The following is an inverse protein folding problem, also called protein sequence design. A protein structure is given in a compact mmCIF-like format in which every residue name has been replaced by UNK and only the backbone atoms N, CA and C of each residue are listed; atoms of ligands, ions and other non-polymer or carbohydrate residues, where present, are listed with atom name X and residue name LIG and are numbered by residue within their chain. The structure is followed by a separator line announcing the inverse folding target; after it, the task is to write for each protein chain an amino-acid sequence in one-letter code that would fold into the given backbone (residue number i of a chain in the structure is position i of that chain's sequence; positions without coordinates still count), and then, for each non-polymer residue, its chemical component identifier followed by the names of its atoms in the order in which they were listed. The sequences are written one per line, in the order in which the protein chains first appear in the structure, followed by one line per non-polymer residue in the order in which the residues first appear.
data_IF_592712132727
#
_entry.id   IF_592712132727
#
_cell.length_a   1.000
_cell.length_b   1.000
_cell.length_c   1.000
_cell.angle_alpha   90.00
_cell.angle_beta   90.00
_cell.angle_gamma   90.00
#
_symmetry.space_group_name_H-M   'P 1'
#
loop_
_entity.id
_entity.type
_entity.pdbx_description
1 polymer ?
#
# COMPACT_ATOMS: atom_id res chain seq x y z
N UNK A 1 13.20 -28.81 -31.30
CA UNK A 1 13.12 -28.55 -29.91
C UNK A 1 12.22 -27.34 -29.30
N UNK A 2 11.10 -27.31 -29.14
CA UNK A 2 10.08 -26.59 -29.29
C UNK A 2 10.82 -24.96 -28.90
N UNK A 3 10.22 -24.29 -29.77
CA UNK A 3 10.70 -23.05 -30.25
C UNK A 3 10.43 -21.83 -28.93
N UNK A 4 11.47 -21.21 -28.17
CA UNK A 4 10.49 -20.59 -27.03
C UNK A 4 10.17 -19.56 -27.00
N UNK A 5 9.18 -18.98 -27.03
CA UNK A 5 8.69 -17.36 -27.72
C UNK A 5 8.59 -16.51 -25.87
N UNK A 6 9.38 -15.51 -26.14
CA UNK A 6 9.70 -14.03 -25.17
C UNK A 6 8.15 -13.29 -25.30
N UNK A 7 7.54 -13.05 -24.74
CA UNK A 7 6.41 -13.07 -24.32
C UNK A 7 6.19 -11.31 -24.11
N UNK A 8 7.55 -11.05 -23.53
CA UNK A 8 8.21 -9.17 -23.67
C UNK A 8 6.50 -8.22 -22.97
N UNK A 9 5.87 -8.40 -22.46
CA UNK A 9 4.20 -7.82 -21.73
C UNK A 9 4.85 -6.75 -21.30
N UNK A 10 4.66 -5.46 -21.45
CA UNK A 10 4.84 -4.10 -20.78
C UNK A 10 4.25 -4.32 -19.60
N UNK A 11 4.94 -3.39 -18.67
CA UNK A 11 4.21 -2.74 -17.34
C UNK A 11 4.93 -1.48 -16.56
N UNK A 12 3.98 -0.70 -15.60
CA UNK A 12 4.92 0.19 -15.15
C UNK A 12 5.81 0.21 -13.65
N UNK A 13 7.35 0.95 -13.57
CA UNK A 13 7.22 1.03 -12.05
C UNK A 13 7.28 1.98 -11.37
N UNK A 14 6.95 1.74 -10.21
CA UNK A 14 6.62 3.31 -9.42
C UNK A 14 5.40 4.16 -9.39
N UNK A 15 5.49 5.62 -9.12
CA UNK A 15 4.27 6.46 -9.10
C UNK A 15 3.85 7.19 -10.09
N UNK A 16 2.66 7.78 -10.00
CA UNK A 16 2.71 8.47 -11.35
C UNK A 16 2.34 9.62 -10.70
N UNK A 17 2.59 11.05 -11.42
CA UNK A 17 2.77 12.44 -11.01
C UNK A 17 0.96 13.41 -11.19
N UNK A 18 0.13 12.28 -11.81
CA UNK A 18 -1.20 12.71 -11.21
C UNK A 18 -1.67 13.19 -10.39
N UNK A 19 -2.43 14.41 -10.37
CA UNK A 19 -3.52 14.42 -9.05
C UNK A 19 -4.76 13.51 -9.29
N UNK A 20 -5.36 14.05 -10.83
CA UNK A 20 -6.90 12.83 -10.84
C UNK A 20 -6.55 11.36 -10.68
N UNK A 21 -7.03 10.63 -10.18
CA UNK A 21 -6.65 9.23 -10.72
C UNK A 21 -7.90 8.65 -11.98
N UNK A 22 -8.62 9.08 -12.16
CA UNK A 22 -9.15 9.03 -13.36
C UNK A 22 -8.39 9.11 -15.00
N UNK A 23 -7.46 9.94 -14.91
CA UNK A 23 -6.48 10.81 -15.91
C UNK A 23 -4.83 9.39 -15.34
N UNK A 24 -5.13 9.61 -14.74
CA UNK A 24 -3.83 8.23 -14.54
C UNK A 24 -4.24 6.97 -15.03
N UNK A 25 -5.56 6.56 -14.65
CA UNK A 25 -6.33 5.52 -14.80
C UNK A 25 -6.39 5.12 -16.49
N UNK A 26 -7.13 6.48 -17.30
CA UNK A 26 -6.66 6.36 -18.31
C UNK A 26 -5.45 5.98 -19.11
N UNK A 27 -4.68 6.39 -18.45
CA UNK A 27 -3.23 6.21 -19.63
C UNK A 27 -2.70 4.74 -18.90
N UNK A 28 -2.91 4.29 -17.78
CA UNK A 28 -2.95 2.88 -17.59
C UNK A 28 -3.95 2.00 -18.35
N UNK A 29 -4.58 2.00 -18.83
CA UNK A 29 -5.47 1.50 -19.42
C UNK A 29 -4.93 1.79 -20.80
N UNK A 30 -4.76 2.68 -21.05
CA UNK A 30 -4.93 2.58 -22.39
C UNK A 30 -3.75 1.99 -23.30
N UNK A 31 -2.17 2.36 -22.62
CA UNK A 31 -1.02 1.84 -22.67
C UNK A 31 -0.72 0.48 -22.30
N UNK A 32 -1.24 0.09 -21.19
CA UNK A 32 -0.62 -1.28 -20.25
C UNK A 32 -1.99 -2.36 -20.50
N UNK A 33 -2.33 -2.83 -22.13
CA UNK A 33 -3.40 -3.72 -21.72
C UNK A 33 -3.15 -5.27 -20.97
N UNK A 34 -2.00 -5.93 -21.46
CA UNK A 34 -1.91 -7.12 -21.03
C UNK A 34 -1.56 -7.45 -19.39
N UNK A 35 -0.50 -6.62 -18.49
CA UNK A 35 -0.12 -6.20 -17.36
C UNK A 35 -0.45 -4.76 -16.94
N UNK A 36 -1.53 -3.97 -16.63
CA UNK A 36 -1.94 -2.96 -16.04
C UNK A 36 -1.49 -2.94 -14.67
N UNK A 37 -0.71 -2.07 -14.24
CA UNK A 37 -0.67 -1.69 -12.78
C UNK A 37 -1.42 -0.60 -12.06
N UNK A 38 -1.83 -0.73 -11.21
CA UNK A 38 -2.69 0.55 -10.62
C UNK A 38 -2.19 1.61 -10.23
N UNK A 39 -2.57 2.74 -10.30
CA UNK A 39 -1.82 4.17 -10.38
C UNK A 39 -1.82 4.55 -8.74
N UNK A 40 -0.44 4.74 -8.06
CA UNK A 40 -0.30 5.37 -7.12
C UNK A 40 0.02 6.69 -7.20
N UNK A 41 -0.66 7.48 -6.35
CA UNK A 41 -0.57 9.17 -6.91
C UNK A 41 -0.18 9.90 -5.62
N UNK A 42 1.31 9.93 -5.28
CA UNK A 42 2.07 10.49 -3.80
C UNK A 42 1.95 11.68 -4.06
N UNK A 43 1.70 13.04 -5.44
CA UNK A 43 1.44 14.19 -5.71
C UNK A 43 -0.28 14.81 -5.26
N UNK A 44 -1.53 13.95 -5.27
CA UNK A 44 -2.89 14.13 -4.27
C UNK A 44 -2.64 14.89 -3.52
N UNK A 45 -1.67 13.86 -2.28
CA UNK A 45 -2.39 14.03 -1.47
C UNK A 45 -1.04 12.84 -0.42
N UNK A 46 -0.46 13.33 0.74
CA UNK A 46 0.58 13.27 1.67
C UNK A 46 0.10 11.39 2.30
N UNK A 47 -1.16 11.62 1.95
CA UNK A 47 -2.04 9.62 2.26
C UNK A 47 -1.15 8.81 1.51
N UNK A 48 -1.08 9.41 -0.18
CA UNK A 48 -0.96 8.38 -0.74
C UNK A 48 0.40 8.47 -1.35
N UNK A 49 1.84 9.14 -0.29
CA UNK A 49 3.21 8.99 0.27
C UNK A 49 3.37 7.78 0.08
N UNK A 50 4.69 6.82 -0.58
CA UNK A 50 5.29 5.51 0.03
C UNK A 50 4.92 5.11 1.16
N UNK A 51 5.03 5.84 2.03
CA UNK A 51 5.56 5.93 3.75
C UNK A 51 3.59 5.70 4.04
N UNK A 52 3.10 6.27 3.69
CA UNK A 52 1.84 6.96 4.52
C UNK A 52 1.11 6.31 3.91
N UNK A 53 1.01 5.70 2.76
CA UNK A 53 -0.33 5.03 2.12
C UNK A 53 -0.77 3.50 2.25
N UNK A 54 0.23 2.71 2.67
CA UNK A 54 0.08 1.19 3.49
C UNK A 54 -0.09 1.21 4.97
N UNK A 55 -0.22 2.70 5.75
CA UNK A 55 0.00 3.00 6.80
C UNK A 55 -1.15 3.36 7.71
N UNK A 56 -2.58 3.60 6.84
CA UNK A 56 -3.70 3.23 8.24
C UNK A 56 -4.54 2.22 8.91
N UNK A 57 -4.52 2.16 9.83
CA UNK A 57 -4.51 0.91 10.71
C UNK A 57 -3.77 0.87 11.71
N UNK A 58 -2.24 1.15 11.15
CA UNK A 58 -1.42 1.10 12.09
C UNK A 58 -1.40 1.45 13.42
N UNK A 59 -1.10 0.45 14.68
CA UNK A 59 -1.18 1.44 16.01
C UNK A 59 -0.43 2.26 16.33
N UNK A 60 -0.83 3.75 16.50
CA UNK A 60 -0.41 4.58 16.93
C UNK A 60 -0.21 5.34 15.43
N UNK A 61 -0.50 4.89 14.67
CA UNK A 61 -0.17 5.75 13.54
C UNK A 61 -0.76 7.19 13.57
N UNK A 62 -0.13 8.20 13.28
CA UNK A 62 -0.31 9.84 13.19
C UNK A 62 0.34 10.25 11.82
N UNK A 63 -0.80 10.70 10.86
CA UNK A 63 -0.59 12.17 10.19
C UNK A 63 -0.61 13.11 9.80
N UNK A 64 0.45 14.12 10.07
CA UNK A 64 0.09 15.51 10.30
C UNK A 64 1.23 15.96 9.47
N UNK A 65 0.14 17.62 9.28
CA UNK A 65 1.50 18.54 8.51
C UNK A 65 2.57 17.49 7.46
N UNK A 66 2.26 16.65 6.67
CA UNK A 66 3.23 16.10 5.62
C UNK A 66 3.87 15.29 6.36
N UNK A 67 4.09 14.57 7.41
CA UNK A 67 4.90 13.56 8.34
C UNK A 67 3.75 12.56 8.73
N UNK A 68 4.71 11.32 9.01
CA UNK A 68 4.07 10.53 9.59
C UNK A 68 4.88 9.94 10.83
N UNK A 69 4.57 9.42 12.29
CA UNK A 69 5.22 9.02 13.05
C UNK A 69 4.25 8.05 14.05
N UNK A 70 4.51 7.08 15.04
CA UNK A 70 4.09 6.50 15.71
C UNK A 70 4.04 6.99 17.09
N UNK A 71 3.14 7.64 17.14
CA UNK A 71 2.30 8.15 18.69
C UNK A 71 2.52 7.62 20.12
N UNK A 72 3.45 7.20 20.70
CA UNK A 72 3.80 6.47 21.90
C UNK A 72 3.35 6.89 23.23
N UNK A 73 2.38 8.06 22.98
CA UNK A 73 1.44 8.69 24.20
C UNK A 73 0.18 7.49 24.66
N UNK A 74 -0.42 7.27 23.24
CA UNK A 74 -1.56 6.55 23.23
C UNK A 74 -1.23 4.92 23.48
N UNK A 75 -2.31 4.29 24.04
CA UNK A 75 -2.10 2.74 24.34
C UNK A 75 -2.31 2.24 23.25
N UNK A 76 -1.24 1.69 22.94
CA UNK A 76 -0.83 0.85 21.94
C UNK A 76 -0.88 -0.85 21.66
N UNK A 77 -1.67 -1.12 23.16
CA UNK A 77 -1.70 -2.39 22.93
C UNK A 77 -3.38 -3.47 22.53
N UNK A 78 -4.05 -2.72 22.90
CA UNK A 78 -5.40 -3.33 21.93
C UNK A 78 -5.59 -2.88 20.67
N UNK A 79 -5.08 -1.99 20.24
CA UNK A 79 -5.07 -1.85 18.44
C UNK A 79 -3.71 -3.05 17.91
N UNK A 80 -2.32 -3.27 19.13
CA UNK A 80 -1.51 -4.90 18.32
C UNK A 80 -2.56 -6.06 18.10
N UNK A 81 -3.21 -5.81 19.57
CA UNK A 81 -4.07 -7.19 19.80
C UNK A 81 -4.56 -7.23 18.67
N UNK A 82 -5.35 -6.34 18.29
CA UNK A 82 -6.54 -6.90 17.23
C UNK A 82 -6.07 -6.68 15.85
N UNK A 83 -4.80 -6.11 15.43
CA UNK A 83 -3.86 -6.24 14.41
C UNK A 83 -3.06 -8.09 14.62
N UNK A 84 -2.67 -8.25 15.34
CA UNK A 84 -2.12 -9.79 15.80
C UNK A 84 -2.84 -11.01 15.56
N UNK A 85 -4.45 -10.62 16.06
CA UNK A 85 -5.54 -11.47 15.70
C UNK A 85 -5.97 -11.49 14.06
N UNK A 86 -6.07 -10.50 13.59
CA UNK A 86 -6.71 -10.23 12.17
C UNK A 86 -5.48 -11.17 11.26
N UNK A 87 -4.23 -10.12 11.80
CA UNK A 87 -3.08 -11.79 11.05
C UNK A 87 -3.05 -12.78 11.08
N UNK A 88 -3.54 -13.75 12.35
CA UNK A 88 -3.37 -14.70 12.53
C UNK A 88 -4.80 -15.69 11.92
N UNK A 89 -5.74 -15.32 12.05
CA UNK A 89 -7.26 -15.45 11.41
C UNK A 89 -7.04 -15.14 10.20
N UNK A 90 -6.16 -14.57 9.34
CA UNK A 90 -6.10 -14.02 7.35
C UNK A 90 -7.35 -13.31 7.84
N UNK A 91 -7.84 -12.23 8.75
CA UNK A 91 -8.75 -11.62 8.30
C UNK A 91 -8.24 -9.89 7.87
N UNK A 92 -8.32 -10.15 6.47
CA UNK A 92 -7.65 -8.83 5.85
C UNK A 92 -8.82 -7.65 5.85
N UNK A 93 -10.02 -7.72 5.53
CA UNK A 93 -11.15 -7.17 5.44
C UNK A 93 -11.20 -5.90 6.77
N UNK A 94 -10.52 -6.30 8.07
CA UNK A 94 -9.79 -5.43 8.70
C UNK A 94 -9.23 -4.52 8.77
N UNK A 95 -8.50 -4.37 7.31
CA UNK A 95 -7.06 -3.48 7.34
C UNK A 95 -7.28 -3.25 5.70
N UNK A 96 -8.47 -2.80 5.49
CA UNK A 96 -8.74 -2.27 3.27
C UNK A 96 -7.76 -1.15 3.73
N UNK A 97 -7.69 -0.83 2.39
CA UNK A 97 -6.98 0.44 2.08
C UNK A 97 -8.13 1.46 0.91
N UNK A 98 -8.16 2.87 2.10
CA UNK A 98 -9.74 3.31 1.75
C UNK A 98 -9.20 3.90 0.67
N UNK A 99 -9.95 4.86 -0.02
CA UNK A 99 -10.00 5.66 -1.00
C UNK A 99 -9.15 7.03 -0.77
N UNK A 100 -8.98 7.17 0.21
CA UNK A 100 -8.49 8.20 1.22
C UNK A 100 -7.30 8.54 0.93
N UNK A 101 -6.50 7.17 1.26
CA UNK A 101 -5.34 6.23 0.72
C UNK A 101 -4.79 5.94 -0.61
N UNK A 102 -5.61 5.43 -1.09
CA UNK A 102 -5.32 4.70 -2.72
C UNK A 102 -6.57 5.19 -4.09
N UNK A 103 -6.75 6.44 -3.87
CA UNK A 103 -7.47 6.82 -5.24
C UNK A 103 -7.60 6.36 -6.40
N UNK A 104 -6.17 6.08 -6.81
CA UNK A 104 -5.89 5.55 -7.71
C UNK A 104 -6.29 3.94 -8.08
N UNK A 105 -6.47 3.03 -7.32
CA UNK A 105 -6.68 1.79 -6.63
C UNK A 105 -8.17 1.76 -6.98
N UNK A 106 -9.24 2.59 -6.26
CA UNK A 106 -10.15 2.62 -6.20
C UNK A 106 -10.87 2.86 -7.84
N UNK A 107 -10.39 3.81 -8.68
CA UNK A 107 -10.47 4.21 -9.32
C UNK A 107 -10.46 3.16 -10.55
N UNK A 108 -9.01 2.30 -10.24
CA UNK A 108 -8.41 1.30 -11.34
C UNK A 108 -9.81 -0.06 -11.28
N UNK A 109 -10.01 -0.26 -9.81
CA UNK A 109 -11.19 -1.74 -9.95
C UNK A 109 -12.36 -1.22 -10.02
N UNK A 110 -12.79 -0.16 -10.51
CA UNK A 110 -13.73 0.45 -11.42
C UNK A 110 -14.40 0.27 -12.50
N UNK A 111 -13.02 -0.11 -13.48
CA UNK A 111 -12.55 -0.16 -14.94
C UNK A 111 -13.71 -1.10 -15.11
N UNK A 112 -14.34 -0.94 -16.35
CA UNK A 112 -15.03 -2.20 -17.02
C UNK A 112 -14.28 -2.86 -18.80
N UNK A 113 -13.23 -2.29 -19.04
CA UNK A 113 -13.13 -1.63 -20.27
C UNK A 113 -11.54 -2.67 -20.55
N UNK A 114 -11.14 -3.57 -19.18
CA UNK A 114 -9.84 -4.14 -19.32
C UNK A 114 -10.30 -5.79 -19.11
N UNK A 115 -9.37 -6.38 -19.79
CA UNK A 115 -9.31 -8.03 -19.97
C UNK A 115 -7.36 -8.00 -19.76
N UNK A 116 -7.62 -7.93 -18.53
CA UNK A 116 -5.69 -8.69 -18.17
C UNK A 116 -5.38 -9.50 -18.13
N UNK A 117 -4.08 -9.90 -18.43
CA UNK A 117 -3.53 -11.21 -18.08
C UNK A 117 -3.42 -11.19 -16.81
N UNK A 118 -2.79 -10.25 -16.20
CA UNK A 118 -2.21 -9.88 -14.74
C UNK A 118 -2.52 -8.36 -14.34
N UNK A 119 -2.49 -8.48 -13.03
CA UNK A 119 -2.95 -7.42 -12.33
C UNK A 119 -1.20 -6.90 -11.55
N UNK A 120 -0.71 -5.81 -11.74
CA UNK A 120 0.28 -5.27 -11.24
C UNK A 120 -0.22 -4.47 -9.57
N UNK A 121 -0.05 -5.27 -8.32
CA UNK A 121 0.14 -4.49 -7.56
C UNK A 121 1.49 -4.44 -6.54
N UNK A 122 1.74 -3.14 -5.88
CA UNK A 122 2.90 -2.52 -4.98
C UNK A 122 2.79 -2.40 -4.03
N UNK A 123 3.26 -2.63 -2.52
CA UNK A 123 3.61 -2.24 -1.54
C UNK A 123 4.84 -1.94 -0.76
N UNK A 124 4.82 -0.77 -0.08
CA UNK A 124 6.17 -0.78 0.70
C UNK A 124 7.16 -1.89 1.23
N UNK A 125 7.87 -2.08 1.40
CA UNK A 125 8.58 -3.36 2.49
C UNK A 125 8.42 -3.10 3.59
N UNK A 126 8.55 -3.93 4.71
CA UNK A 126 8.69 -3.64 6.29
C UNK A 126 9.78 -3.38 6.36
N UNK A 127 11.05 -3.59 5.90
CA UNK A 127 12.24 -3.06 6.21
C UNK A 127 12.11 -1.41 5.88
N UNK A 128 11.92 -1.20 4.79
CA UNK A 128 12.17 0.20 4.69
C UNK A 128 11.14 1.23 4.98
N UNK A 129 9.89 0.59 5.60
CA UNK A 129 8.91 1.15 6.44
C UNK A 129 9.56 1.89 7.50
N UNK A 130 9.82 0.72 7.96
CA UNK A 130 10.28 0.72 9.77
C UNK A 130 11.87 1.45 9.91
N UNK A 131 12.27 1.59 8.95
CA UNK A 131 13.37 2.50 8.90
C UNK A 131 13.20 3.81 8.79
N UNK A 132 11.95 3.89 8.00
CA UNK A 132 11.51 5.63 7.64
C UNK A 132 10.82 6.28 8.37
N UNK A 133 9.82 5.27 9.33
CA UNK A 133 8.41 6.04 10.32
C UNK A 133 9.41 5.53 11.19
N UNK A 134 8.92 6.78 12.34
CA UNK A 134 9.93 7.19 13.75
C UNK A 134 8.65 7.41 14.38
N UNK A 135 9.33 6.94 15.98
CA UNK A 135 8.06 7.37 17.14
C UNK A 135 8.59 8.89 17.28
N UNK A 136 8.07 9.19 18.61
CA UNK A 136 7.80 10.28 18.94
C UNK A 136 9.56 10.79 19.52
N UNK A 137 10.37 10.21 19.83
CA UNK A 137 11.79 10.18 20.10
C UNK A 137 12.91 10.13 18.74
N UNK A 138 12.36 10.31 17.81
CA UNK A 138 12.64 10.14 16.32
C UNK A 138 13.76 9.01 16.23
N UNK A 139 13.09 8.02 16.76
CA UNK A 139 13.70 6.94 16.59
C UNK A 139 12.79 6.00 15.57
N UNK A 140 13.63 5.19 14.62
CA UNK A 140 12.94 4.57 13.15
C UNK A 140 12.25 3.01 14.20
N UNK A 141 11.23 2.99 13.71
CA UNK A 141 10.31 2.15 14.77
C UNK A 141 10.95 0.32 14.90
N UNK A 142 11.68 0.08 13.46
CA UNK A 142 12.59 -1.21 13.63
C UNK A 142 13.26 -1.22 14.28
N UNK A 143 13.88 -0.55 15.21
CA UNK A 143 14.36 -1.01 16.34
C UNK A 143 13.74 -1.39 17.88
N UNK A 144 12.49 -1.35 17.46
CA UNK A 144 11.22 -1.84 18.35
C UNK A 144 10.93 -3.05 17.94
N UNK A 145 10.90 -4.08 19.01
CA UNK A 145 10.82 -5.70 18.62
C UNK A 145 9.29 -5.89 18.46
N UNK A 146 8.46 -4.84 18.94
CA UNK A 146 7.05 -5.35 18.73
C UNK A 146 6.60 -5.06 17.74
N UNK A 147 7.12 -3.07 17.83
CA UNK A 147 6.48 -2.37 16.47
C UNK A 147 7.22 -2.81 15.12
N UNK A 148 8.11 -3.18 14.96
CA UNK A 148 8.97 -3.66 14.39
C UNK A 148 8.59 -4.90 13.63
N UNK A 149 8.05 -5.93 14.05
CA UNK A 149 7.41 -7.30 13.70
C UNK A 149 5.66 -6.17 13.39
N UNK A 150 4.86 -6.00 14.11
CA UNK A 150 3.75 -5.60 14.03
C UNK A 150 3.69 -4.96 11.90
N UNK A 151 4.76 -3.77 11.88
CA UNK A 151 5.33 -3.47 10.35
C UNK A 151 4.82 -4.66 9.35
N UNK A 152 5.34 -5.60 9.29
CA UNK A 152 5.34 -6.62 8.75
C UNK A 152 3.92 -7.43 8.47
N UNK A 153 3.17 -7.28 9.56
CA UNK A 153 1.56 -7.86 9.43
C UNK A 153 1.24 -7.33 9.10
N UNK A 154 0.92 -5.65 9.59
CA UNK A 154 -0.32 -5.08 8.67
C UNK A 154 0.26 -4.88 7.05
N UNK A 155 1.66 -5.01 6.61
CA UNK A 155 1.84 -4.71 5.50
C UNK A 155 1.21 -6.22 4.61
N UNK A 156 1.72 -7.04 4.94
CA UNK A 156 1.33 -8.51 4.38
C UNK A 156 -0.41 -8.38 4.49
N UNK A 157 -1.43 -7.73 5.19
CA UNK A 157 -2.82 -8.08 5.30
C UNK A 157 -3.56 -6.84 4.35
N UNK A 158 -2.64 -5.75 4.29
CA UNK A 158 -2.42 -4.65 3.25
C UNK A 158 -2.62 -5.17 1.95
N UNK A 159 -1.08 -6.12 1.26
CA UNK A 159 -0.88 -6.53 0.27
C UNK A 159 -2.20 -7.60 0.04
N UNK A 160 -2.42 -8.56 1.06
CA UNK A 160 -3.38 -9.97 0.38
C UNK A 160 -4.72 -8.97 0.58
N UNK A 161 -5.07 -8.26 1.00
CA UNK A 161 -6.71 -7.65 0.61
C UNK A 161 -6.21 -6.28 -0.52
N UNK A 162 -5.32 -6.24 -1.11
CA UNK A 162 -4.99 -5.30 -2.44
C UNK A 162 -4.91 -7.08 -3.43
N UNK A 163 -4.71 -7.96 -3.29
CA UNK A 163 -5.09 -9.00 -4.05
C UNK A 163 -6.25 -9.85 -4.00
N UNK A 164 -7.42 -9.57 -3.20
CA UNK A 164 -8.51 -9.94 -3.10
C UNK A 164 -9.59 -8.98 -3.50
N UNK A 165 -9.43 -7.51 -3.63
CA UNK A 165 -10.32 -6.74 -4.26
C UNK A 165 -10.46 -6.42 -5.74
#
# INVERSE_FOLDING_TARGET
MPYLEFGCRATVIGSMPHTDPSEACALVSHYLKDIPAWPQLPKRTFRENMYAQFSQGFPGVVIEENKIFIDRSQDLDKPLEKLYAAYLDNDVDKYPISAEYAAGLHSFLALTNLSPLAVKGQVTGPVTWGLTVTDDSRRAIIYDDVLGDAVAKLLRLKASWQEKA
#
